data_IF_505546337711
#
_entry.id   IF_505546337711
#
_cell.length_a   1.000
_cell.length_b   1.000
_cell.length_c   1.000
_cell.angle_alpha   90.00
_cell.angle_beta   90.00
_cell.angle_gamma   90.00
#
_symmetry.space_group_name_H-M   'P 1'
#
loop_
_entity.id
_entity.type
_entity.pdbx_description
1 polymer ?
#
# COMPACT_ATOMS: atom_id res chain seq x y z
N UNK A 1 -14.81 -16.89 23.00
CA UNK A 1 -14.21 -18.22 22.94
C UNK A 1 -13.30 -18.51 21.72
N UNK A 2 -13.84 -18.25 20.98
CA UNK A 2 -12.62 -17.77 19.09
C UNK A 2 -11.98 -16.72 19.23
N UNK A 3 -12.49 -15.23 19.55
CA UNK A 3 -11.52 -14.59 19.66
C UNK A 3 -10.51 -14.69 20.51
N UNK A 4 -10.88 -14.75 21.81
CA UNK A 4 -10.01 -15.35 23.15
C UNK A 4 -8.81 -16.10 22.86
N UNK A 5 -8.86 -16.89 21.92
CA UNK A 5 -8.15 -18.09 21.44
C UNK A 5 -7.17 -17.10 20.25
N UNK A 6 -7.18 -16.30 19.61
CA UNK A 6 -6.61 -15.47 18.79
C UNK A 6 -5.94 -14.55 19.85
N UNK A 7 -6.63 -13.58 20.58
CA UNK A 7 -5.70 -12.93 21.48
C UNK A 7 -4.58 -13.61 21.95
N UNK A 8 -5.02 -14.66 22.36
CA UNK A 8 -4.25 -15.90 23.63
C UNK A 8 -3.14 -16.21 22.83
N UNK A 9 -2.68 -15.83 21.38
CA UNK A 9 -1.99 -16.52 20.53
C UNK A 9 -1.90 -18.38 20.56
N UNK A 10 -3.15 -18.73 20.31
CA UNK A 10 -3.46 -20.33 21.27
C UNK A 10 -4.19 -20.75 19.63
N UNK A 11 -4.42 -19.80 18.45
CA UNK A 11 -5.05 -20.36 17.47
C UNK A 11 -4.96 -18.77 16.33
N UNK A 12 -4.19 -19.38 14.92
CA UNK A 12 -3.97 -18.28 13.87
C UNK A 12 -5.70 -17.53 13.61
N UNK A 13 -6.11 -16.71 12.97
CA UNK A 13 -6.94 -16.43 12.66
C UNK A 13 -7.01 -16.44 11.15
N UNK A 14 -8.41 -16.77 10.62
CA UNK A 14 -8.39 -17.15 9.18
C UNK A 14 -8.73 -15.33 8.44
N UNK A 15 -8.59 -15.94 6.77
CA UNK A 15 -8.58 -14.28 6.19
C UNK A 15 -10.11 -13.48 6.76
N UNK A 16 -11.09 -14.58 6.53
CA UNK A 16 -12.60 -13.50 6.47
C UNK A 16 -12.90 -13.02 8.25
N UNK A 17 -11.94 -14.06 9.32
CA UNK A 17 -12.13 -13.52 10.54
C UNK A 17 -11.00 -12.06 10.49
N UNK A 18 -9.93 -11.65 10.07
CA UNK A 18 -9.40 -11.08 10.11
C UNK A 18 -10.34 -9.21 9.93
N UNK A 19 -10.90 -9.68 8.36
CA UNK A 19 -11.91 -8.97 7.76
C UNK A 19 -12.36 -8.65 8.75
N UNK A 20 -13.65 -9.06 9.23
CA UNK A 20 -14.44 -8.84 10.10
C UNK A 20 -13.97 -7.89 11.13
N UNK A 21 -12.66 -8.97 12.12
CA UNK A 21 -12.37 -8.18 12.91
C UNK A 21 -11.81 -6.22 12.65
N UNK A 22 -11.12 -6.13 11.37
CA UNK A 22 -10.89 -4.78 10.77
C UNK A 22 -12.16 -4.03 10.74
N UNK A 23 -13.01 -4.66 10.26
CA UNK A 23 -14.45 -4.03 10.39
C UNK A 23 -15.00 -3.63 11.41
N UNK A 24 -15.17 -4.70 12.26
CA UNK A 24 -15.38 -4.48 13.61
C UNK A 24 -14.86 -3.34 14.37
N UNK A 25 -13.90 -3.27 14.46
CA UNK A 25 -12.32 -2.50 15.09
C UNK A 25 -12.37 -0.85 14.50
N UNK A 26 -13.09 -1.28 13.41
CA UNK A 26 -12.37 0.10 12.46
C UNK A 26 -11.07 0.52 12.24
N UNK A 27 -10.19 -0.77 12.04
CA UNK A 27 -8.74 -1.11 12.13
C UNK A 27 -8.62 -1.41 11.03
N UNK A 28 -8.75 -0.82 9.48
CA UNK A 28 -8.49 -1.57 8.24
C UNK A 28 -6.82 -2.11 8.38
N UNK A 29 -6.05 -1.30 8.70
CA UNK A 29 -4.77 -1.66 8.95
C UNK A 29 -4.31 -3.55 9.57
N UNK A 30 -4.88 -4.15 10.04
CA UNK A 30 -5.47 -5.28 10.57
C UNK A 30 -4.89 -6.11 9.41
N UNK A 31 -5.76 -5.86 8.45
CA UNK A 31 -6.01 -6.82 6.98
C UNK A 31 -4.24 -6.72 6.27
N UNK A 32 -3.99 -5.62 6.17
CA UNK A 32 -2.44 -5.40 5.28
C UNK A 32 -1.66 -5.93 6.46
N UNK A 33 -1.39 -6.21 7.79
CA UNK A 33 -0.67 -6.66 8.82
C UNK A 33 -0.54 -7.89 8.84
N UNK A 34 -1.84 -8.46 8.98
CA UNK A 34 -2.45 -10.17 8.80
C UNK A 34 -1.50 -10.25 7.13
N UNK A 35 -2.11 -9.88 6.14
CA UNK A 35 -1.17 -10.07 4.66
C UNK A 35 0.03 -10.42 5.11
N UNK A 36 0.85 -9.28 5.17
CA UNK A 36 2.24 -9.16 5.32
C UNK A 36 3.07 -10.24 6.54
N UNK A 37 2.37 -10.53 7.31
CA UNK A 37 3.27 -11.38 8.55
C UNK A 37 3.07 -12.37 8.60
N UNK A 38 1.68 -12.84 8.08
CA UNK A 38 0.79 -14.38 8.46
C UNK A 38 0.51 -14.97 7.02
N UNK A 39 -0.24 -14.76 6.05
CA UNK A 39 -0.05 -15.08 5.01
C UNK A 39 1.45 -15.32 3.92
N UNK A 40 1.50 -16.42 3.84
CA UNK A 40 2.74 -16.82 2.48
C UNK A 40 3.16 -16.13 1.72
N UNK A 41 2.09 -16.00 1.10
CA UNK A 41 1.98 -15.20 -0.47
C UNK A 41 2.33 -13.82 0.18
N UNK A 42 1.34 -13.33 1.05
CA UNK A 42 1.29 -11.91 1.13
C UNK A 42 2.96 -11.68 2.12
N UNK A 43 4.02 -12.67 2.39
CA UNK A 43 4.94 -12.01 3.52
C UNK A 43 6.05 -12.19 1.92
N UNK A 44 5.91 -12.49 0.83
CA UNK A 44 6.65 -12.52 -0.38
C UNK A 44 5.85 -10.62 -1.35
N UNK A 45 4.83 -10.74 -1.18
CA UNK A 45 4.53 -9.66 -2.53
C UNK A 45 3.93 -8.56 -1.57
N UNK A 46 3.37 -8.37 -0.26
CA UNK A 46 2.66 -7.19 0.16
C UNK A 46 3.68 -6.59 1.35
N UNK A 47 3.52 -5.46 1.30
CA UNK A 47 4.58 -4.84 1.70
C UNK A 47 3.82 -4.24 3.45
N UNK A 48 4.49 -4.87 4.53
CA UNK A 48 3.88 -4.00 5.55
C UNK A 48 3.88 -2.56 5.62
N UNK A 49 1.97 -1.78 5.92
CA UNK A 49 2.21 -0.65 5.53
C UNK A 49 1.67 0.41 7.10
N UNK A 50 2.78 1.11 7.48
CA UNK A 50 2.80 1.98 8.89
C UNK A 50 1.72 2.87 8.64
N UNK A 51 0.68 2.88 9.07
CA UNK A 51 -0.55 3.79 9.24
C UNK A 51 0.12 5.16 9.32
N UNK A 52 -0.22 6.79 8.85
CA UNK A 52 0.55 7.81 8.98
C UNK A 52 -0.56 8.59 8.61
N UNK A 53 -0.60 10.00 8.38
CA UNK A 53 -1.36 10.99 8.63
C UNK A 53 -1.24 11.64 7.70
N UNK A 54 -2.51 12.10 6.87
CA UNK A 54 -2.13 12.51 5.10
C UNK A 54 -1.14 13.38 4.90
N UNK A 55 -0.59 14.81 5.93
CA UNK A 55 0.85 15.48 5.52
C UNK A 55 1.63 14.86 5.70
N UNK A 56 2.09 13.49 5.94
CA UNK A 56 3.16 12.90 6.26
C UNK A 56 3.80 11.93 4.84
N UNK A 57 2.14 11.39 4.36
CA UNK A 57 1.91 11.03 3.26
C UNK A 57 1.99 11.68 1.72
N UNK A 58 1.61 12.67 1.93
CA UNK A 58 1.89 13.97 0.81
C UNK A 58 3.09 14.27 0.60
N UNK A 59 3.65 14.30 2.02
CA UNK A 59 5.24 14.67 1.80
C UNK A 59 6.41 13.96 1.25
N UNK A 60 6.70 12.10 2.02
CA UNK A 60 6.72 11.46 0.21
C UNK A 60 6.29 11.26 -0.24
N UNK A 61 5.25 11.62 -1.02
CA UNK A 61 4.98 11.40 -2.48
C UNK A 61 5.80 11.98 -3.24
N UNK A 62 5.61 13.59 -2.84
CA UNK A 62 6.10 15.00 -3.79
C UNK A 62 7.89 14.70 -3.39
N UNK A 63 7.94 14.22 -2.46
CA UNK A 63 9.69 13.92 -2.67
C UNK A 63 10.62 12.85 -3.68
N UNK A 64 9.64 11.49 -3.54
CA UNK A 64 9.68 10.58 -4.32
C UNK A 64 9.57 11.14 -5.95
N UNK A 65 8.47 11.42 -6.22
CA UNK A 65 7.99 12.00 -7.32
C UNK A 65 9.23 13.09 -8.16
N UNK A 66 9.75 14.17 -7.23
CA UNK A 66 10.58 15.08 -7.64
C UNK A 66 11.80 14.01 -7.81
N UNK A 67 12.46 12.94 -7.06
CA UNK A 67 14.05 12.16 -6.96
C UNK A 67 13.25 11.54 -8.94
N UNK A 68 12.32 10.96 -8.98
CA UNK A 68 11.76 10.22 -10.03
C UNK A 68 11.86 11.34 -11.44
N UNK A 69 11.29 12.34 -11.30
CA UNK A 69 11.94 13.34 -12.20
C UNK A 69 13.27 13.75 -12.77
N UNK A 70 14.38 13.25 -11.68
CA UNK A 70 15.32 13.83 -11.75
C UNK A 70 16.16 12.49 -13.16
N UNK A 71 15.32 11.47 -12.59
CA UNK A 71 15.93 10.54 -13.26
C UNK A 71 15.40 9.56 -14.08
N UNK A 72 14.28 10.46 -14.99
CA UNK A 72 13.25 10.37 -16.09
C UNK A 72 14.28 10.05 -17.10
N UNK A 73 15.62 10.61 -17.59
CA UNK A 73 16.29 10.60 -18.84
C UNK A 73 17.26 9.12 -18.94
N UNK A 74 17.80 8.87 -17.20
CA UNK A 74 18.03 7.36 -17.05
C UNK A 74 17.35 6.30 -17.59
N UNK A 75 15.69 6.69 -16.75
CA UNK A 75 14.94 5.52 -17.07
C UNK A 75 14.70 6.04 -18.74
N UNK A 76 14.23 6.24 -19.68
CA UNK A 76 14.33 6.65 -20.76
C UNK A 76 15.50 5.67 -21.57
N UNK A 77 16.57 6.07 -21.44
CA UNK A 77 18.35 5.59 -21.94
C UNK A 77 18.34 3.85 -21.63
N UNK A 78 17.48 3.44 -20.34
CA UNK A 78 17.47 1.81 -19.66
C UNK A 78 16.54 1.23 -20.52
N UNK A 79 15.34 2.21 -21.10
CA UNK A 79 14.10 1.34 -22.14
C UNK A 79 14.52 1.92 -23.80
N UNK A 80 15.52 1.79 -24.30
CA UNK A 80 15.46 2.46 -25.90
C UNK A 80 15.40 1.00 -26.20
N UNK A 81 16.28 0.19 -26.09
CA UNK A 81 16.94 -0.78 -26.68
C UNK A 81 15.88 -2.55 -25.61
N UNK A 82 14.78 -2.11 -24.43
CA UNK A 82 14.32 -3.04 -24.18
C UNK A 82 14.77 -4.18 -23.36
N UNK A 83 16.38 -3.89 -23.19
CA UNK A 83 17.27 -4.81 -22.40
C UNK A 83 18.32 -3.82 -20.51
N UNK A 84 18.44 -4.79 -19.93
CA UNK A 84 19.48 -4.33 -18.95
C UNK A 84 20.75 -4.64 -18.93
N UNK A 85 21.41 -4.11 -19.32
CA UNK A 85 23.01 -4.13 -19.74
C UNK A 85 23.56 -4.03 -17.87
N UNK A 86 25.10 -5.09 -17.75
CA UNK A 86 25.58 -4.67 -16.08
C UNK A 86 25.77 -3.51 -15.79
N UNK A 87 26.02 -2.78 -17.00
CA UNK A 87 26.29 -1.00 -16.47
C UNK A 87 25.49 0.07 -15.99
N UNK A 88 24.07 -0.61 -16.34
CA UNK A 88 22.73 -0.02 -16.42
C UNK A 88 22.27 -0.66 -15.18
N UNK A 89 22.55 -2.13 -15.12
CA UNK A 89 22.27 -2.67 -13.36
C UNK A 89 21.49 -1.03 -12.11
N UNK A 90 22.87 -1.29 -12.31
CA UNK A 90 22.22 -0.06 -10.53
C UNK A 90 21.83 1.14 -10.94
N UNK A 91 21.66 1.52 -11.85
CA UNK A 91 20.87 2.91 -12.02
C UNK A 91 19.25 2.40 -11.89
N UNK A 92 19.25 1.30 -12.83
CA UNK A 92 17.78 0.33 -13.02
C UNK A 92 17.35 0.25 -11.57
N UNK A 93 18.07 -0.57 -10.72
CA UNK A 93 17.44 -0.86 -9.11
C UNK A 93 17.68 0.54 -8.37
N UNK A 94 17.88 1.67 -8.61
CA UNK A 94 18.06 2.48 -8.01
C UNK A 94 16.65 3.03 -8.07
N UNK A 95 16.07 3.16 -9.45
CA UNK A 95 14.84 3.60 -10.20
C UNK A 95 13.70 2.80 -9.94
N UNK A 96 14.00 1.49 -9.45
CA UNK A 96 12.75 0.20 -9.04
C UNK A 96 12.61 1.06 -7.41
N UNK A 97 13.61 1.31 -6.87
CA UNK A 97 13.45 1.27 -5.23
C UNK A 97 12.40 2.45 -5.08
N UNK A 98 12.80 3.83 -6.34
CA UNK A 98 11.74 4.70 -5.93
C UNK A 98 10.32 4.29 -6.25
N UNK A 99 10.38 3.53 -7.21
CA UNK A 99 8.57 3.24 -7.69
C UNK A 99 8.41 2.20 -6.72
N UNK A 100 8.88 1.28 -6.07
CA UNK A 100 8.76 0.69 -4.58
C UNK A 100 8.28 1.51 -3.59
N UNK A 101 8.83 2.47 -3.42
CA UNK A 101 8.59 3.64 -2.03
C UNK A 101 7.39 4.51 -2.74
N UNK A 102 6.96 5.14 -4.11
CA UNK A 102 5.53 5.53 -4.61
C UNK A 102 4.71 4.13 -4.22
N UNK A 103 4.86 2.90 -4.64
CA UNK A 103 3.91 1.90 -4.38
C UNK A 103 3.48 1.76 -2.91
N UNK A 104 4.11 2.13 -1.93
CA UNK A 104 3.80 1.91 -0.50
C UNK A 104 3.34 3.34 0.03
N UNK A 105 3.70 4.42 -0.93
CA UNK A 105 2.97 5.85 -0.13
C UNK A 105 1.54 5.62 -1.13
N UNK A 106 0.93 4.86 -2.16
CA UNK A 106 -0.34 4.70 -2.81
C UNK A 106 -0.62 4.08 -1.62
N UNK A 107 -0.32 2.96 -1.17
CA UNK A 107 -1.10 1.81 -0.17
C UNK A 107 -1.10 2.36 0.85
N UNK A 108 -0.50 3.61 1.27
CA UNK A 108 -0.80 3.94 3.10
C UNK A 108 -1.64 4.94 2.56
N UNK A 109 -1.62 5.63 1.39
CA UNK A 109 -3.11 6.55 1.25
C UNK A 109 -4.30 6.13 1.02
N UNK A 110 -4.50 5.08 0.25
CA UNK A 110 -5.71 3.97 0.44
C UNK A 110 -5.94 3.25 1.85
N UNK A 111 -5.01 2.85 2.75
CA UNK A 111 -5.42 2.52 4.32
C UNK A 111 -5.44 3.69 5.37
N UNK A 112 -5.51 5.22 4.98
CA UNK A 112 -5.55 6.49 5.46
C UNK A 112 -7.03 6.35 5.04
N UNK A 113 -7.35 6.63 3.92
CA UNK A 113 -8.42 6.98 3.52
C UNK A 113 -9.95 5.93 3.88
N UNK A 114 -9.39 4.48 3.57
CA UNK A 114 -10.18 3.27 4.36
C UNK A 114 -10.47 3.72 5.94
N UNK A 115 -9.70 3.97 6.76
CA UNK A 115 -9.56 4.52 8.17
C UNK A 115 -10.27 6.09 8.09
N UNK A 116 -10.50 6.79 6.97
CA UNK A 116 -11.39 7.99 8.00
C UNK A 116 -13.37 7.41 7.33
N UNK A 117 -13.13 6.43 6.23
CA UNK A 117 -14.41 6.05 6.11
C UNK A 117 -14.80 5.33 7.65
N UNK A 118 -13.94 4.39 7.79
CA UNK A 118 -14.00 3.60 8.85
C UNK A 118 -14.49 4.38 10.59
N UNK A 119 -14.12 5.83 10.27
CA UNK A 119 -14.18 6.57 11.27
C UNK A 119 -15.52 7.39 11.04
N UNK A 120 -16.25 7.44 9.67
CA UNK A 120 -16.95 8.47 9.39
C UNK A 120 -16.83 9.96 9.01
N UNK A 121 -15.28 9.91 8.75
CA UNK A 121 -15.10 11.49 8.23
C UNK A 121 -14.77 11.53 6.46
N UNK A 122 -15.07 10.68 5.88
CA UNK A 122 -15.26 10.24 4.52
C UNK A 122 -16.99 9.89 4.50
N UNK A 123 -17.59 10.30 3.59
CA UNK A 123 -18.68 9.46 3.44
C UNK A 123 -18.50 8.22 2.22
N UNK A 124 -18.59 7.25 3.26
CA UNK A 124 -18.10 5.85 1.97
C UNK A 124 -19.31 6.00 0.59
N UNK A 125 -20.29 6.14 0.51
CA UNK A 125 -21.41 6.45 -0.41
C UNK A 125 -21.17 7.60 -1.19
N UNK A 126 -20.52 8.36 -1.15
CA UNK A 126 -20.21 9.60 -1.93
C UNK A 126 -18.51 9.04 -2.49
N UNK A 127 -17.79 8.27 -1.36
CA UNK A 127 -16.39 7.95 -2.30
C UNK A 127 -16.59 6.95 -2.85
N UNK A 128 -17.39 6.04 -3.22
CA UNK A 128 -18.09 5.19 -3.73
C UNK A 128 -18.53 5.38 -5.85
N UNK A 129 -19.26 6.58 -5.16
CA UNK A 129 -19.86 7.27 -6.36
C UNK A 129 -19.01 8.06 -7.28
N UNK A 130 -18.30 8.29 -6.72
CA UNK A 130 -16.86 9.15 -7.14
C UNK A 130 -16.42 8.51 -8.17
N UNK A 131 -15.83 7.01 -7.42
CA UNK A 131 -14.74 6.36 -8.16
C UNK A 131 -15.76 5.83 -8.73
N UNK A 132 -17.14 5.26 -8.91
CA UNK A 132 -17.63 4.21 -10.14
C UNK A 132 -17.84 5.52 -11.44
N UNK A 133 -17.89 6.85 -11.24
CA UNK A 133 -17.83 7.72 -12.22
C UNK A 133 -16.84 8.09 -12.48
N UNK A 134 -15.48 7.92 -12.15
CA UNK A 134 -14.03 8.26 -12.49
C UNK A 134 -13.25 7.03 -13.37
N UNK A 135 -14.39 5.62 -13.23
CA UNK A 135 -13.93 4.37 -13.59
C UNK A 135 -14.57 4.29 -15.37
N UNK A 136 -15.77 5.21 -15.48
CA UNK A 136 -16.19 4.99 -16.68
C UNK A 136 -16.05 5.42 -17.79
N UNK A 137 -14.53 6.49 -17.81
CA UNK A 137 -13.63 7.06 -18.85
C UNK A 137 -12.69 6.26 -19.22
#
# INVERSE_FOLDING_TARGET
>A
ERIERIESERSLPRPDEVLRMAQRYKKPSLCNAYCARACPIGQEYVPEIKPKELPAIVLEMLATLNTLDRERGCLIDISADGSIDPDELADFLRIQRELEQISRTVEALQLWAEKMMADGRIDRAAYTREISAAGEK
#
